data_IF_048424598356
#
_entry.id   IF_048424598356
#
_cell.length_a   1.000
_cell.length_b   1.000
_cell.length_c   1.000
_cell.angle_alpha   90.00
_cell.angle_beta   90.00
_cell.angle_gamma   90.00
#
_symmetry.space_group_name_H-M   'P 1'
#
loop_
_entity.id
_entity.type
_entity.pdbx_description
1 polymer ?
#
# COMPACT_ATOMS: atom_id res chain seq x y z
N UNK A 1 11.64 1.97 19.06
CA UNK A 1 10.65 2.00 19.36
C UNK A 1 11.04 1.87 21.27
N UNK A 2 10.42 3.03 22.07
CA UNK A 2 10.59 3.33 23.94
C UNK A 2 8.75 3.51 23.99
N UNK A 3 8.89 3.03 25.35
CA UNK A 3 7.19 3.18 25.80
C UNK A 3 8.08 3.97 27.27
N UNK A 4 7.00 5.25 27.25
CA UNK A 4 7.16 6.59 28.29
C UNK A 4 6.64 5.78 29.64
N UNK A 5 7.28 6.19 30.51
CA UNK A 5 6.49 5.95 31.65
C UNK A 5 5.05 6.24 31.81
N UNK A 6 4.47 7.22 31.20
CA UNK A 6 2.99 7.03 30.83
C UNK A 6 2.05 6.17 29.87
N UNK A 7 3.26 4.87 29.67
CA UNK A 7 2.74 4.31 28.85
C UNK A 7 2.19 4.42 27.28
N UNK A 8 2.65 5.38 26.77
CA UNK A 8 2.62 6.07 25.34
C UNK A 8 3.91 5.62 24.63
N UNK A 9 3.62 5.30 23.28
CA UNK A 9 4.89 4.86 22.41
C UNK A 9 5.89 6.27 22.10
N UNK A 10 6.75 6.60 22.25
CA UNK A 10 8.44 7.69 21.93
C UNK A 10 8.69 7.03 20.67
N UNK A 11 8.59 7.36 19.29
CA UNK A 11 9.04 7.19 18.30
C UNK A 11 10.16 7.79 17.86
N UNK A 12 11.46 7.33 18.20
CA UNK A 12 13.16 7.82 18.08
C UNK A 12 13.74 6.55 17.41
N UNK A 13 15.07 7.70 16.26
CA UNK A 13 15.96 7.08 15.69
C UNK A 13 17.39 7.16 16.89
N UNK A 14 17.96 6.42 16.27
CA UNK A 14 19.15 6.60 17.18
C UNK A 14 20.43 6.90 15.72
N UNK A 15 21.05 7.55 16.20
CA UNK A 15 21.63 8.25 15.10
C UNK A 15 23.41 7.50 15.47
N UNK A 16 23.94 7.39 14.05
CA UNK A 16 25.58 6.64 14.91
C UNK A 16 26.32 7.20 15.82
N UNK A 17 25.92 8.75 16.04
CA UNK A 17 26.66 9.13 17.06
C UNK A 17 26.17 8.61 18.59
N UNK A 18 25.03 7.70 18.76
CA UNK A 18 24.45 7.40 19.63
C UNK A 18 23.16 8.47 20.54
N UNK A 19 23.05 9.44 19.19
CA UNK A 19 22.25 10.76 19.57
C UNK A 19 20.74 10.45 19.37
N UNK A 20 19.53 10.42 19.71
CA UNK A 20 18.38 10.16 19.85
C UNK A 20 17.87 11.10 19.25
N UNK A 21 16.97 11.06 17.96
CA UNK A 21 16.15 12.02 17.40
C UNK A 21 14.75 11.40 16.79
N UNK A 22 14.00 12.50 17.50
CA UNK A 22 12.43 11.94 17.65
C UNK A 22 11.94 11.74 15.87
N UNK A 23 11.49 10.67 15.56
CA UNK A 23 11.09 10.08 14.57
C UNK A 23 9.49 10.55 14.61
N UNK A 24 9.05 11.65 14.71
CA UNK A 24 7.83 12.41 14.34
C UNK A 24 7.08 11.84 12.98
N UNK A 25 5.81 12.22 12.90
CA UNK A 25 4.71 11.64 12.32
C UNK A 25 5.04 12.74 10.86
N UNK A 26 5.52 14.03 11.11
CA UNK A 26 5.88 14.57 9.89
C UNK A 26 7.35 14.25 8.89
N UNK A 27 8.25 13.42 9.71
CA UNK A 27 9.11 13.22 9.49
C UNK A 27 9.40 11.61 8.58
N UNK A 28 8.24 10.85 9.52
CA UNK A 28 8.05 9.66 8.89
C UNK A 28 6.97 9.71 7.61
N UNK A 29 6.28 10.96 7.13
CA UNK A 29 5.97 11.53 6.13
C UNK A 29 6.80 11.48 4.83
N UNK A 30 8.29 11.87 5.25
CA UNK A 30 8.68 12.71 4.34
C UNK A 30 9.56 11.11 4.01
N UNK A 31 9.77 10.04 4.42
CA UNK A 31 10.12 8.94 4.27
C UNK A 31 9.23 8.01 3.05
N UNK A 32 9.34 8.39 2.15
CA UNK A 32 8.61 7.78 0.63
C UNK A 32 8.89 6.21 1.08
N UNK A 33 8.20 5.40 1.57
CA UNK A 33 8.35 4.08 1.95
C UNK A 33 7.17 3.75 0.96
N UNK A 34 7.93 2.75 -0.09
CA UNK A 34 6.98 1.78 -1.19
C UNK A 34 6.93 0.50 -0.53
N UNK A 35 6.13 -0.12 -0.33
CA UNK A 35 6.04 -1.42 0.27
C UNK A 35 4.94 -2.48 -0.76
N UNK A 36 5.68 -3.26 -1.24
CA UNK A 36 4.86 -4.81 -2.05
C UNK A 36 4.56 -5.60 -1.01
N UNK A 37 3.91 -6.13 -0.38
CA UNK A 37 3.71 -7.42 0.48
C UNK A 37 3.40 -9.10 -0.84
N UNK A 38 3.69 -9.89 -0.14
CA UNK A 38 3.20 -10.55 -0.45
C UNK A 38 1.83 -11.64 -0.44
N UNK A 39 1.20 -10.61 0.98
CA UNK A 39 -0.46 -10.40 0.97
C UNK A 39 -0.80 -8.85 0.04
N UNK A 40 -1.19 -8.69 -0.81
CA UNK A 40 -1.69 -8.26 -1.91
C UNK A 40 -3.34 -8.11 -1.78
N UNK A 41 -3.80 -8.39 -0.85
CA UNK A 41 -5.49 -8.53 -0.85
C UNK A 41 -6.00 -7.00 -0.67
N UNK A 42 -5.25 -5.88 -0.73
CA UNK A 42 -6.27 -4.84 -0.33
C UNK A 42 -5.61 -3.99 -1.58
N UNK A 43 -4.71 -4.54 -2.68
CA UNK A 43 -4.36 -3.39 -3.53
C UNK A 43 -4.48 -1.79 -2.85
N UNK A 44 -3.64 -1.58 -2.27
CA UNK A 44 -4.06 -0.01 -1.50
C UNK A 44 -3.24 1.00 -1.70
N UNK A 45 -2.20 0.36 -2.68
CA UNK A 45 -1.40 1.75 -3.71
C UNK A 45 -2.09 2.02 -4.96
N UNK A 46 -3.49 1.12 -5.42
CA UNK A 46 -4.30 2.04 -6.59
C UNK A 46 -5.20 2.09 -6.15
N UNK A 47 -5.47 2.53 -4.76
CA UNK A 47 -6.44 3.07 -4.12
C UNK A 47 -7.08 4.36 -3.72
N UNK A 48 -7.64 5.52 -3.12
CA UNK A 48 -7.46 6.62 -2.33
C UNK A 48 -7.66 6.87 -1.09
N UNK A 49 -6.80 5.64 -1.02
CA UNK A 49 -6.73 5.29 0.93
C UNK A 49 -5.66 6.73 0.90
N UNK A 50 -5.67 7.13 2.52
CA UNK A 50 -4.64 7.94 3.46
C UNK A 50 -3.22 7.36 2.88
N UNK A 51 -2.05 8.13 2.33
CA UNK A 51 -0.53 7.58 2.05
C UNK A 51 -0.66 6.94 1.22
N UNK A 52 -1.97 6.52 0.33
CA UNK A 52 -1.09 5.46 -0.59
C UNK A 52 -0.33 5.85 -1.62
N UNK A 53 0.03 4.92 -2.47
CA UNK A 53 0.61 5.59 -4.22
C UNK A 53 -0.19 6.51 -4.37
N UNK A 54 -1.48 6.02 -4.64
CA UNK A 54 -2.39 7.07 -5.82
C UNK A 54 -2.58 8.67 -4.74
N UNK A 55 -3.20 7.98 -3.49
CA UNK A 55 -2.69 9.62 -2.49
C UNK A 55 -1.80 10.68 -2.92
N UNK A 56 -0.24 9.91 -2.88
CA UNK A 56 1.02 10.76 -2.82
C UNK A 56 0.82 11.34 -4.63
N UNK A 57 0.33 10.25 -5.43
CA UNK A 57 0.50 10.45 -6.80
C UNK A 57 -0.62 12.19 -7.09
N UNK A 58 -1.49 11.99 -6.40
CA UNK A 58 -2.41 12.87 -6.96
C UNK A 58 -2.00 14.48 -5.87
N UNK A 59 -1.16 14.31 -4.64
CA UNK A 59 -0.24 15.50 -4.20
C UNK A 59 -1.74 16.37 -3.66
N UNK A 60 -2.82 16.09 -3.84
CA UNK A 60 -4.09 17.38 -3.16
C UNK A 60 -4.67 16.64 -2.23
N UNK A 61 -4.83 17.10 -1.27
CA UNK A 61 -5.20 17.16 0.00
C UNK A 61 -6.82 17.60 0.52
N UNK A 62 -7.05 18.33 -0.58
CA UNK A 62 -8.52 18.97 -0.38
C UNK A 62 -9.92 17.76 -1.91
N UNK A 63 -8.83 16.74 -2.33
CA UNK A 63 -9.33 16.06 -3.64
C UNK A 63 -10.87 15.17 -2.42
N UNK A 64 -9.74 14.39 -1.45
CA UNK A 64 -11.03 13.64 -0.83
C UNK A 64 -12.30 14.60 -0.13
N UNK A 65 -12.03 15.76 0.30
CA UNK A 65 -12.78 17.04 0.63
C UNK A 65 -14.15 17.12 -0.65
N UNK A 66 -13.34 17.16 -1.56
CA UNK A 66 -14.17 17.66 -2.94
C UNK A 66 -15.59 16.42 -3.05
N UNK A 67 -14.81 15.35 -3.43
CA UNK A 67 -15.69 14.23 -3.47
C UNK A 67 -16.42 13.72 -2.73
N UNK A 68 -16.19 13.96 -0.92
CA UNK A 68 -17.00 13.82 -0.33
C UNK A 68 -18.07 14.71 -0.08
N UNK A 69 -18.15 16.19 -0.47
CA UNK A 69 -19.11 16.95 -1.07
C UNK A 69 -19.83 16.23 -2.19
N UNK A 70 -19.28 16.11 -2.68
CA UNK A 70 -20.71 15.56 -4.14
C UNK A 70 -21.44 14.06 -3.89
N UNK A 71 -20.46 13.43 -3.54
CA UNK A 71 -20.89 12.08 -3.08
C UNK A 71 -22.08 12.23 -1.79
N UNK A 72 -21.64 13.27 -0.56
CA UNK A 72 -23.35 13.89 -0.05
C UNK A 72 -24.17 14.67 -0.31
N UNK A 73 -24.09 15.16 -1.84
CA UNK A 73 -25.52 15.50 -2.27
C UNK A 73 -26.18 14.19 -2.87
N UNK A 74 -25.74 13.10 -3.30
CA UNK A 74 -26.46 12.28 -3.64
C UNK A 74 -27.77 11.67 -2.82
N UNK A 75 -29.01 12.04 -3.14
CA UNK A 75 -30.58 11.45 -2.44
C UNK A 75 -30.43 9.94 -2.83
N UNK A 76 -29.61 9.39 -1.57
CA UNK A 76 -29.81 7.83 -1.33
C UNK A 76 -31.31 7.08 -1.36
N UNK A 77 -31.83 8.06 -0.33
CA UNK A 77 -33.42 7.32 -0.38
C UNK A 77 -33.78 7.46 -1.53
N UNK A 78 -33.92 7.92 -2.34
CA UNK A 78 -34.73 7.81 -4.35
C UNK A 78 -34.09 6.65 -4.71
N UNK A 79 -33.08 6.18 -4.05
CA UNK A 79 -32.87 4.85 -4.92
C UNK A 79 -33.42 3.27 -4.14
N UNK A 80 -33.88 4.16 -2.74
CA UNK A 80 -34.63 2.44 -2.27
C UNK A 80 -35.65 2.32 -2.94
N UNK A 81 -36.47 1.34 -3.14
CA UNK A 81 -37.31 0.37 -3.65
C UNK A 81 -38.90 0.76 -2.83
N UNK A 82 -40.04 0.80 -3.37
CA UNK A 82 -40.84 0.64 -2.68
C UNK A 82 -40.79 0.20 -1.06
N UNK A 83 -40.29 -1.31 -1.28
CA UNK A 83 -40.39 -2.13 0.15
C UNK A 83 -39.55 -1.41 1.21
N UNK A 84 -37.91 -0.62 0.34
CA UNK A 84 -37.13 -0.32 1.84
C UNK A 84 -37.29 1.25 2.06
N UNK A 85 -38.38 1.91 1.15
CA UNK A 85 -39.33 3.35 1.96
C UNK A 85 -40.31 2.98 3.03
N UNK A 86 -40.87 1.66 2.91
CA UNK A 86 -42.15 1.48 3.57
C UNK A 86 -41.24 0.87 5.44
N UNK A 87 -40.41 -0.25 5.06
CA UNK A 87 -39.59 -0.35 6.21
C UNK A 87 -38.84 1.09 6.42
N UNK A 88 -38.67 2.24 6.27
CA UNK A 88 -37.78 3.04 6.92
C UNK A 88 -38.42 3.89 7.69
N UNK A 89 -39.78 4.00 6.95
CA UNK A 89 -41.13 4.64 7.68
C UNK A 89 -41.73 3.93 8.95
N UNK A 90 -42.18 2.50 8.51
CA UNK A 90 -42.30 1.59 9.84
C UNK A 90 -41.06 1.98 11.24
N UNK A 91 -40.44 1.99 10.69
CA UNK A 91 -39.20 2.12 11.91
C UNK A 91 -39.32 3.59 12.50
N UNK A 92 -39.35 4.63 11.65
CA UNK A 92 -39.61 6.03 12.07
C UNK A 92 -40.72 5.95 12.81
N UNK A 93 -41.43 5.04 12.72
CA UNK A 93 -43.36 5.10 13.49
C UNK A 93 -43.09 4.65 15.11
N UNK A 94 -41.94 3.31 15.43
CA UNK A 94 -41.34 2.36 16.31
C UNK A 94 -40.48 3.83 17.05
N UNK A 95 -39.48 4.27 16.38
CA UNK A 95 -38.93 5.55 16.67
C UNK A 95 -39.98 5.93 17.85
N UNK A 96 -40.52 7.07 16.74
CA UNK A 96 -41.20 8.05 17.78
C UNK A 96 -42.18 7.68 19.10
N UNK A 97 -42.65 6.21 18.74
CA UNK A 97 -43.26 5.66 20.05
C UNK A 97 -42.19 5.78 21.38
N UNK A 98 -41.05 5.31 21.22
CA UNK A 98 -40.02 5.90 22.08
C UNK A 98 -39.45 6.73 22.25
N UNK A 99 -40.10 7.80 21.82
CA UNK A 99 -39.54 9.22 22.07
C UNK A 99 -37.77 9.19 21.30
N UNK A 100 -37.64 8.89 20.16
CA UNK A 100 -36.76 8.92 19.50
C UNK A 100 -36.74 9.51 18.18
N UNK A 101 -36.06 9.89 17.47
CA UNK A 101 -35.77 10.89 16.06
C UNK A 101 -36.09 9.49 15.18
N UNK A 102 -37.36 10.25 14.75
CA UNK A 102 -38.49 9.05 13.64
C UNK A 102 -38.11 9.93 12.52
N UNK A 103 -37.94 11.16 11.68
CA UNK A 103 -37.77 11.44 10.69
C UNK A 103 -36.72 11.17 9.83
N UNK A 104 -36.31 9.62 9.38
CA UNK A 104 -35.34 8.94 9.01
C UNK A 104 -34.94 8.86 7.51
N UNK A 105 -33.94 9.11 6.88
CA UNK A 105 -33.25 8.95 5.69
C UNK A 105 -31.97 8.13 5.57
N UNK A 106 -31.95 7.61 4.20
CA UNK A 106 -30.57 7.00 4.02
C UNK A 106 -29.61 8.11 3.48
N UNK A 107 -28.56 8.26 4.17
CA UNK A 107 -27.13 9.27 3.61
C UNK A 107 -25.95 8.18 3.42
N UNK A 108 -25.01 8.65 3.43
CA UNK A 108 -23.59 8.19 3.35
C UNK A 108 -23.22 9.04 4.97
N UNK A 109 -22.64 7.79 5.65
CA UNK A 109 -22.01 8.35 7.13
C UNK A 109 -20.70 7.70 6.48
N UNK A 110 -20.06 8.54 7.24
CA UNK A 110 -18.46 7.96 7.47
C UNK A 110 -17.80 7.35 9.15
N UNK A 111 -18.04 6.27 9.28
CA UNK A 111 -17.81 5.68 10.38
C UNK A 111 -16.10 4.82 10.27
N UNK A 112 -15.65 4.95 11.59
CA UNK A 112 -13.80 4.40 11.37
C UNK A 112 -14.47 3.03 10.59
N UNK A 113 -13.01 3.15 9.64
CA UNK A 113 -12.97 1.95 8.89
C UNK A 113 -13.00 1.57 7.24
N UNK A 114 -14.23 2.15 7.04
CA UNK A 114 -14.57 2.22 5.71
C UNK A 114 -14.81 4.15 4.93
N UNK A 115 -13.34 4.41 4.14
CA UNK A 115 -13.31 5.35 3.65
C UNK A 115 -13.57 5.39 2.15
N UNK A 116 -14.79 6.67 2.03
CA UNK A 116 -15.27 6.70 0.26
C UNK A 116 -14.06 6.35 -0.30
N UNK A 117 -12.92 6.99 -0.29
CA UNK A 117 -11.86 7.22 -1.03
C UNK A 117 -11.34 5.13 -1.09
N UNK A 118 -11.97 4.61 -0.48
CA UNK A 118 -11.54 2.69 -0.90
C UNK A 118 -11.69 2.57 -1.59
N UNK A 119 -13.15 2.63 -2.58
CA UNK A 119 -13.86 2.61 -3.43
C UNK A 119 -13.43 3.22 -4.72
N UNK A 120 -12.79 4.03 -4.71
CA UNK A 120 -11.81 5.00 -5.83
C UNK A 120 -10.37 4.26 -5.59
N UNK A 121 -10.88 4.21 -7.28
CA UNK A 121 -9.41 3.49 -7.73
C UNK A 121 -9.25 3.68 -9.08
N UNK A 122 -7.82 3.34 -9.45
CA UNK A 122 -7.33 3.27 -11.18
C UNK A 122 -8.73 2.16 -12.04
N UNK A 123 -8.96 2.89 -13.17
CA UNK A 123 -9.54 2.17 -14.33
C UNK A 123 -8.88 2.26 -15.43
N UNK A 124 -8.31 0.80 -16.00
CA UNK A 124 -7.90 1.03 -17.73
C UNK A 124 -8.90 1.21 -18.35
N UNK A 125 -9.07 1.88 -19.10
CA UNK A 125 -9.56 1.41 -20.76
C UNK A 125 -9.65 0.06 -21.21
N UNK A 126 -10.42 -0.27 -21.74
CA UNK A 126 -10.03 -1.56 -23.01
C UNK A 126 -11.16 -1.66 -23.98
N UNK A 127 -10.91 -1.18 -24.91
CA UNK A 127 -12.29 -1.00 -25.59
C UNK A 127 -12.96 0.25 -25.31
N UNK A 128 -14.51 -0.16 -25.11
CA UNK A 128 -15.08 0.18 -24.84
C UNK A 128 -15.40 0.41 -23.17
N UNK A 129 -15.03 -0.41 -22.51
CA UNK A 129 -15.24 -0.75 -20.68
C UNK A 129 -13.92 -0.15 -20.07
N UNK A 130 -14.43 0.59 -18.89
CA UNK A 130 -13.63 0.79 -17.91
C UNK A 130 -13.20 -0.14 -16.84
N UNK A 131 -12.00 -1.02 -16.81
CA UNK A 131 -11.97 -1.85 -15.89
C UNK A 131 -10.98 -1.67 -14.47
N UNK A 132 -11.08 -2.14 -13.45
CA UNK A 132 -10.74 -1.38 -12.26
C UNK A 132 -9.22 -2.52 -12.61
N UNK A 133 -8.21 -1.63 -12.09
CA UNK A 133 -6.80 -1.92 -11.94
C UNK A 133 -6.48 -3.21 -11.06
N UNK A 134 -7.25 -2.92 -9.94
CA UNK A 134 -7.15 -4.07 -9.09
C UNK A 134 -7.71 -5.39 -9.52
N UNK A 135 -8.84 -5.17 -10.64
CA UNK A 135 -9.15 -6.51 -11.16
C UNK A 135 -8.38 -7.60 -11.92
N UNK A 136 -7.38 -6.57 -12.36
CA UNK A 136 -6.28 -6.88 -13.29
C UNK A 136 -5.57 -8.54 -12.70
N UNK A 137 -4.76 -9.24 -13.12
CA UNK A 137 -3.88 -10.16 -12.81
C UNK A 137 -2.57 -9.95 -11.82
N UNK A 138 -2.17 -10.83 -10.57
CA UNK A 138 -1.37 -10.16 -9.55
C UNK A 138 -0.08 -9.71 -10.49
N UNK A 139 0.28 -10.08 -11.37
CA UNK A 139 1.11 -9.30 -11.66
C UNK A 139 1.29 -8.01 -12.35
N UNK A 140 0.36 -7.71 -13.29
CA UNK A 140 -0.32 -6.12 -13.56
C UNK A 140 -0.89 -5.34 -12.57
N UNK A 141 -1.27 -5.61 -11.09
CA UNK A 141 -1.21 -4.93 -10.04
C UNK A 141 -0.10 -4.64 -9.48
N UNK A 142 0.86 -5.52 -9.05
CA UNK A 142 2.17 -4.94 -8.73
C UNK A 142 2.74 -4.10 -9.37
N UNK A 143 3.14 -4.57 -10.53
CA UNK A 143 3.82 -3.64 -11.74
C UNK A 143 2.81 -2.24 -11.52
N UNK A 144 1.79 -2.15 -11.80
CA UNK A 144 0.87 -0.97 -11.49
C UNK A 144 1.29 0.29 -10.12
N UNK A 145 1.49 -0.67 -9.16
CA UNK A 145 1.39 -0.35 -7.70
C UNK A 145 2.75 0.43 -7.16
N UNK A 146 3.70 -0.59 -8.21
CA UNK A 146 5.13 0.15 -8.39
C UNK A 146 5.23 1.65 -9.06
N UNK A 147 4.57 1.38 -10.08
CA UNK A 147 5.19 2.81 -11.20
C UNK A 147 4.19 3.68 -10.19
N UNK A 148 3.27 3.73 -9.89
CA UNK A 148 2.41 4.48 -9.42
C UNK A 148 3.21 5.31 -7.91
N UNK A 149 3.97 4.57 -7.48
CA UNK A 149 5.43 4.45 -6.48
C UNK A 149 6.39 5.23 -6.79
N UNK A 150 6.93 4.97 -7.97
CA UNK A 150 8.07 5.18 -8.51
C UNK A 150 7.92 6.56 -8.61
N UNK A 151 6.38 7.29 -9.36
CA UNK A 151 6.39 8.42 -10.35
C UNK A 151 6.28 9.57 -9.12
N UNK A 152 6.07 9.13 -7.61
CA UNK A 152 6.34 10.05 -6.17
C UNK A 152 7.56 9.75 -5.68
N UNK A 153 8.62 9.06 -5.72
CA UNK A 153 9.43 8.80 -5.09
C UNK A 153 10.54 10.33 -5.12
N UNK A 154 10.86 10.65 -3.97
CA UNK A 154 11.93 11.00 -3.43
C UNK A 154 13.02 10.51 -3.35
N UNK A 155 14.46 11.60 -3.45
CA UNK A 155 15.86 11.21 -3.09
C UNK A 155 15.79 10.20 -1.78
N UNK A 156 15.23 10.14 -0.80
CA UNK A 156 15.05 9.90 0.29
C UNK A 156 14.13 8.60 0.13
N UNK A 157 13.79 7.91 -0.93
CA UNK A 157 12.66 6.47 -0.65
C UNK A 157 13.44 5.41 0.16
N UNK A 158 12.72 4.44 0.26
CA UNK A 158 12.86 3.26 0.96
C UNK A 158 11.95 2.14 0.51
N UNK A 159 12.15 1.90 -0.88
CA UNK A 159 11.45 0.22 -1.44
C UNK A 159 11.93 -0.87 -1.01
N UNK A 160 10.34 -1.68 -0.27
CA UNK A 160 10.41 -3.18 0.22
C UNK A 160 9.67 -3.90 -0.40
N UNK A 161 9.94 -4.86 -1.03
CA UNK A 161 9.23 -5.90 -2.26
C UNK A 161 9.90 -7.22 -1.29
N UNK A 162 8.58 -7.97 -1.17
CA UNK A 162 8.47 -9.15 -0.49
C UNK A 162 8.19 -10.04 -1.95
N UNK A 163 9.03 -11.26 -1.89
CA UNK A 163 9.27 -12.30 -3.07
C UNK A 163 8.72 -11.43 -4.58
N UNK A 164 9.88 -10.78 -4.96
CA UNK A 164 9.79 -10.05 -6.15
C UNK A 164 9.82 -10.39 -7.79
N UNK A 165 9.30 -11.45 -7.44
CA UNK A 165 9.27 -12.58 -8.98
C UNK A 165 8.05 -12.75 -8.53
N UNK A 166 6.99 -12.89 -7.36
CA UNK A 166 5.53 -13.48 -7.19
C UNK A 166 4.65 -12.82 -8.13
N UNK A 167 4.04 -13.27 -9.31
CA UNK A 167 2.92 -13.19 -10.20
C UNK A 167 3.71 -12.28 -11.44
N UNK A 168 5.05 -11.89 -11.69
CA UNK A 168 5.52 -11.53 -12.52
C UNK A 168 6.28 -12.55 -13.88
N UNK A 169 5.69 -12.56 -15.05
CA UNK A 169 6.46 -13.05 -16.04
C UNK A 169 8.22 -12.98 -15.81
N UNK A 170 9.35 -14.30 -16.42
CA UNK A 170 10.59 -13.84 -15.84
C UNK A 170 11.21 -12.19 -16.82
N UNK A 171 10.02 -11.79 -18.34
CA UNK A 171 10.78 -10.61 -18.76
C UNK A 171 10.22 -9.23 -18.01
N UNK A 172 9.23 -9.44 -16.79
CA UNK A 172 8.78 -8.30 -16.60
C UNK A 172 9.09 -7.78 -15.11
N UNK A 173 9.82 -9.33 -14.48
CA UNK A 173 10.58 -9.30 -13.35
C UNK A 173 12.25 -8.02 -13.90
N UNK A 174 12.57 -8.99 -14.90
CA UNK A 174 14.38 -8.31 -15.43
C UNK A 174 13.69 -6.80 -15.72
N UNK A 175 13.14 -6.46 -16.77
CA UNK A 175 12.45 -4.83 -16.23
C UNK A 175 12.52 -4.04 -15.06
N UNK A 176 11.74 -4.87 -13.97
CA UNK A 176 11.46 -4.01 -12.86
C UNK A 176 12.71 -4.01 -12.16
N UNK A 177 13.81 -4.83 -11.87
CA UNK A 177 15.01 -5.16 -11.48
C UNK A 177 15.73 -4.13 -11.84
N UNK A 178 15.56 -3.74 -12.97
CA UNK A 178 16.79 -2.51 -13.94
C UNK A 178 16.28 -1.33 -12.98
N UNK A 179 14.75 -1.01 -13.30
CA UNK A 179 14.42 -0.13 -12.73
C UNK A 179 14.59 0.39 -11.43
N UNK A 180 14.68 -0.74 -10.42
CA UNK A 180 14.85 -0.56 -8.97
C UNK A 180 16.67 -0.12 -8.77
N UNK A 181 17.19 -0.49 -9.85
CA UNK A 181 18.58 -0.70 -9.48
C UNK A 181 18.74 0.87 -9.96
N UNK A 182 18.23 1.40 -10.68
CA UNK A 182 18.49 2.89 -11.57
C UNK A 182 18.04 3.48 -10.76
N UNK A 183 16.81 3.21 -9.61
CA UNK A 183 16.02 4.36 -8.97
C UNK A 183 16.71 5.10 -7.36
N UNK A 184 16.36 6.17 -7.27
CA UNK A 184 17.09 6.88 -6.36
C UNK A 184 16.56 6.36 -5.24
N UNK A 185 17.31 6.00 -4.18
CA UNK A 185 16.99 5.23 -2.39
C UNK A 185 17.44 4.16 -2.15
N UNK A 186 16.89 3.83 -1.46
CA UNK A 186 17.51 2.31 -0.66
C UNK A 186 16.11 1.29 -0.94
N UNK A 187 16.29 0.61 -1.95
CA UNK A 187 15.64 -0.79 -2.45
C UNK A 187 16.13 -2.37 -1.32
N UNK A 188 15.32 -2.90 -0.57
CA UNK A 188 15.38 -4.27 0.14
C UNK A 188 14.36 -4.76 -0.67
N UNK A 189 14.74 -6.21 -1.18
CA UNK A 189 13.81 -7.05 -1.95
C UNK A 189 14.08 -8.84 -1.14
N UNK A 190 13.11 -9.30 -1.41
CA UNK A 190 13.23 -10.64 -0.78
C UNK A 190 12.76 -11.56 -2.19
N UNK A 191 13.74 -12.73 -2.55
CA UNK A 191 13.24 -13.57 -3.76
C UNK A 191 13.72 -15.30 -3.64
N UNK A 192 12.86 -15.70 -4.14
CA UNK A 192 13.67 -17.32 -4.33
C UNK A 192 14.19 -17.72 -5.60
N UNK A 193 14.04 -16.83 -6.51
CA UNK A 193 14.12 -17.00 -7.96
C UNK A 193 15.64 -16.44 -8.68
N UNK A 194 16.25 -17.74 -9.23
CA UNK A 194 17.37 -17.33 -9.44
C UNK A 194 17.47 -16.37 -11.16
N UNK A 195 16.54 -16.63 -11.84
CA UNK A 195 16.44 -15.50 -12.13
C UNK A 195 16.32 -13.66 -11.75
N UNK A 196 15.45 -13.29 -10.64
CA UNK A 196 15.61 -12.29 -9.96
C UNK A 196 17.28 -11.89 -9.86
N UNK A 197 18.03 -12.89 -8.77
CA UNK A 197 19.40 -12.97 -8.88
C UNK A 197 20.43 -12.39 -9.73
N UNK A 198 20.47 -13.03 -10.78
CA UNK A 198 20.64 -12.91 -12.43
C UNK A 198 20.49 -11.61 -12.57
N UNK A 199 19.93 -10.87 -12.41
CA UNK A 199 19.45 -9.67 -12.98
C UNK A 199 19.78 -8.54 -11.84
N UNK A 200 19.91 -8.97 -10.46
CA UNK A 200 20.40 -8.18 -9.40
C UNK A 200 21.94 -7.33 -9.23
N UNK A 201 22.81 -7.12 -10.50
CA UNK A 201 24.16 -6.99 -10.31
C UNK A 201 24.36 -5.79 -9.71
N UNK A 202 23.95 -4.78 -9.15
CA UNK A 202 24.25 -3.88 -8.97
C UNK A 202 24.13 -3.77 -6.86
N UNK A 203 22.90 -5.09 -6.18
CA UNK A 203 22.87 -5.08 -4.99
C UNK A 203 23.90 -6.05 -4.15
N UNK A 204 23.69 -5.75 -2.92
CA UNK A 204 24.40 -6.63 -1.80
C UNK A 204 23.63 -7.66 -1.35
N UNK A 205 23.97 -8.92 -1.92
CA UNK A 205 23.14 -10.25 -1.82
C UNK A 205 23.22 -10.78 -0.29
N UNK A 206 22.59 -10.93 0.78
CA UNK A 206 21.98 -11.60 1.65
C UNK A 206 21.29 -13.27 1.73
N UNK A 207 21.90 -13.98 2.32
CA UNK A 207 21.35 -15.05 2.48
C UNK A 207 20.68 -15.73 3.42
N UNK A 208 20.02 -16.09 4.36
CA UNK A 208 18.95 -16.09 5.09
C UNK A 208 18.36 -17.70 4.70
N UNK A 209 19.51 -18.73 5.49
CA UNK A 209 19.35 -20.73 6.09
C UNK A 209 17.52 -20.77 6.73
N UNK A 210 17.41 -21.94 6.43
CA UNK A 210 16.42 -22.65 7.09
C UNK A 210 16.42 -22.51 8.63
N UNK A 211 17.67 -22.23 8.86
CA UNK A 211 17.66 -21.84 10.60
C UNK A 211 18.01 -20.95 10.98
N UNK A 212 17.80 -19.67 10.07
CA UNK A 212 17.31 -18.10 10.49
C UNK A 212 18.76 -17.23 10.57
N UNK A 213 19.94 -18.08 10.29
CA UNK A 213 21.04 -17.51 10.05
C UNK A 213 21.12 -16.43 8.71
N UNK A 214 21.50 -15.21 8.78
CA UNK A 214 21.47 -14.31 7.55
C UNK A 214 23.39 -13.93 7.75
N UNK A 215 23.52 -14.33 6.40
CA UNK A 215 24.97 -14.36 5.91
C UNK A 215 24.68 -13.75 4.82
N UNK A 216 26.06 -13.04 4.55
CA UNK A 216 26.30 -11.65 3.62
C UNK A 216 27.48 -12.71 2.45
N UNK A 217 26.42 -12.30 0.82
CA UNK A 217 28.15 -13.11 -0.07
C UNK A 217 28.44 -11.36 -0.72
N UNK A 218 29.38 -11.39 -0.28
CA UNK A 218 30.44 -10.42 -1.18
C UNK A 218 30.22 -10.55 -2.88
N UNK A 219 29.86 -9.87 -3.43
CA UNK A 219 30.48 -9.76 -4.67
C UNK A 219 31.12 -9.16 -5.55
N UNK A 220 32.14 -9.40 -6.37
CA UNK A 220 33.55 -8.56 -6.32
C UNK A 220 33.23 -7.15 -7.23
N UNK A 221 32.36 -5.80 -7.33
CA UNK A 221 32.66 -4.99 -8.06
C UNK A 221 31.50 -4.27 -7.26
N UNK A 222 32.15 -3.02 -6.93
CA UNK A 222 31.94 -1.82 -6.11
C UNK A 222 30.73 -1.10 -5.57
N UNK A 223 29.67 -0.33 -4.92
CA UNK A 223 29.27 0.90 -4.60
C UNK A 223 27.86 0.10 -4.11
N UNK A 224 27.42 -0.08 -3.29
CA UNK A 224 26.20 -0.30 -2.78
C UNK A 224 25.22 0.55 -2.62
N UNK A 225 23.84 0.52 -3.81
CA UNK A 225 22.81 1.19 -3.68
C UNK A 225 22.07 0.21 -3.27
N UNK A 226 21.56 -0.63 -3.10
CA UNK A 226 20.43 -1.84 -3.18
C UNK A 226 21.20 -3.04 -2.25
N UNK A 227 20.33 -3.61 -1.64
CA UNK A 227 20.05 -4.81 -0.75
C UNK A 227 19.41 -5.87 -1.04
N UNK A 228 19.58 -6.90 -1.86
CA UNK A 228 18.56 -8.18 -1.86
C UNK A 228 18.86 -9.01 -0.49
N UNK A 229 17.82 -9.94 0.02
CA UNK A 229 17.78 -10.62 1.19
C UNK A 229 16.98 -11.78 0.27
N UNK A 230 17.84 -12.83 0.07
CA UNK A 230 17.73 -14.22 -0.20
C UNK A 230 16.95 -14.91 1.00
N UNK A 231 15.63 -15.75 1.01
CA UNK A 231 14.87 -16.54 1.87
C UNK A 231 15.63 -18.17 1.37
N UNK A 232 16.09 -18.65 1.99
CA UNK A 232 15.83 -20.36 0.96
C UNK A 232 14.90 -21.11 2.19
N UNK A 233 13.82 -21.54 1.02
CA UNK A 233 12.86 -22.04 1.46
C UNK A 233 13.36 -23.77 2.06
N UNK A 234 13.73 -24.50 2.54
CA UNK A 234 14.41 -25.93 2.61
C UNK A 234 12.53 -26.37 2.66
N UNK A 235 12.38 -26.56 1.58
CA UNK A 235 10.84 -27.67 1.65
C UNK A 235 11.50 -28.62 0.59
N UNK A 236 12.73 -29.34 0.69
CA UNK A 236 12.73 -30.85 0.29
C UNK A 236 12.82 -31.77 1.76
N UNK A 237 11.09 -32.19 1.48
CA UNK A 237 11.81 -33.73 2.82
C UNK A 237 10.11 -34.44 2.35
N UNK A 238 9.99 -35.04 1.74
CA UNK A 238 9.06 -35.86 0.88
C UNK A 238 8.22 -35.62 -0.25
#
# INVERSE_FOLDING_TARGET
MRGTSDLEVAWEILQPNDRQATLSVAVRRQIGLVRLSASDQNDRDLRLVYGSGLDRLFGDSALRSRIGRQVAQLSLGESLGSDGMKAIGELGVRLASESLPSNLSIGLTTSQGLSIGALIGLLARKGAIDLPLASCGSGTRRMTSLEVCSTTQSSASVTVVDEVERGLEPYRLRKLLAKLQDAPGQSFLTTHSPVAISCAYQASLWHLDGAGILASYRNLKSTISSAAILRHSSRECQ
#
